data_IF_765741302587
#
_entry.id   IF_765741302587
#
_cell.length_a   1.000
_cell.length_b   1.000
_cell.length_c   1.000
_cell.angle_alpha   90.00
_cell.angle_beta   90.00
_cell.angle_gamma   90.00
#
_symmetry.space_group_name_H-M   'P 1'
#
loop_
_entity.id
_entity.type
_entity.pdbx_description
1 polymer ?
#
# COMPACT_ATOMS: atom_id res chain seq x y z
N UNK A 1 11.93 -8.76 -15.07
CA UNK A 1 13.26 -8.05 -15.10
C UNK A 1 13.77 -8.55 -13.77
N UNK A 2 15.04 -7.73 -13.31
CA UNK A 2 15.99 -9.20 -12.66
C UNK A 2 17.14 -8.07 -11.94
N UNK A 3 17.15 -7.19 -10.91
CA UNK A 3 18.45 -6.10 -10.41
C UNK A 3 19.08 -7.03 -10.14
N UNK A 4 20.28 -7.34 -10.50
CA UNK A 4 21.74 -8.00 -9.90
C UNK A 4 21.98 -6.75 -8.48
N UNK A 5 21.82 -6.09 -8.32
CA UNK A 5 22.41 -5.30 -7.35
C UNK A 5 21.31 -5.54 -6.05
N UNK A 6 19.50 -5.62 -6.03
CA UNK A 6 19.16 -6.18 -5.18
C UNK A 6 18.81 -6.99 -4.82
N UNK A 7 19.53 -8.46 -5.82
CA UNK A 7 19.39 -10.10 -5.30
C UNK A 7 20.76 -9.99 -4.38
N UNK A 8 21.79 -9.38 -4.30
CA UNK A 8 22.88 -9.12 -3.68
C UNK A 8 22.81 -8.41 -2.19
N UNK A 9 21.89 -8.19 -1.69
CA UNK A 9 20.92 -7.46 -0.81
C UNK A 9 20.84 -8.98 0.26
N UNK A 10 21.46 -8.18 1.55
CA UNK A 10 20.61 -9.77 2.74
C UNK A 10 19.09 -8.98 2.76
N UNK A 11 18.72 -9.88 3.31
CA UNK A 11 17.11 -10.54 3.88
C UNK A 11 16.67 -8.74 4.66
N UNK A 12 17.50 -8.51 5.84
CA UNK A 12 17.41 -7.58 6.07
C UNK A 12 17.04 -6.66 5.79
N UNK A 13 18.24 -6.24 4.61
CA UNK A 13 18.28 -4.88 3.89
C UNK A 13 17.44 -4.81 2.87
N UNK A 14 16.71 -5.75 2.10
CA UNK A 14 15.51 -5.95 1.42
C UNK A 14 14.23 -5.60 2.12
N UNK A 15 14.27 -6.19 3.08
CA UNK A 15 12.81 -5.19 4.39
C UNK A 15 13.18 -3.79 4.39
N UNK A 16 14.57 -3.44 5.00
CA UNK A 16 14.69 -2.07 4.76
C UNK A 16 14.60 -0.93 3.46
N UNK A 17 15.15 -1.82 2.39
CA UNK A 17 14.66 -1.03 1.22
C UNK A 17 12.81 -0.70 0.63
N UNK A 18 12.47 -1.93 1.16
CA UNK A 18 10.86 -1.75 1.44
C UNK A 18 10.18 -0.80 1.87
N UNK A 19 10.32 -0.82 2.79
CA UNK A 19 10.07 0.82 4.21
C UNK A 19 10.87 2.06 3.07
N UNK A 20 12.38 1.92 2.76
CA UNK A 20 12.43 2.87 2.33
C UNK A 20 11.48 3.76 1.13
N UNK A 21 10.96 2.95 0.16
CA UNK A 21 10.12 3.12 -0.83
C UNK A 21 8.61 3.12 -0.46
N UNK A 22 7.95 2.37 0.64
CA UNK A 22 6.94 3.08 1.07
C UNK A 22 7.06 4.32 1.35
N UNK A 23 7.75 5.00 2.23
CA UNK A 23 7.82 6.06 2.52
C UNK A 23 7.94 7.23 1.31
N UNK A 24 9.07 6.98 0.12
CA UNK A 24 9.29 7.53 -0.90
C UNK A 24 7.73 7.66 -1.38
N UNK A 25 7.02 6.58 -1.64
CA UNK A 25 6.02 6.68 -2.54
C UNK A 25 5.11 7.67 -1.67
N UNK A 26 4.64 7.66 0.14
CA UNK A 26 4.10 8.72 0.71
C UNK A 26 4.70 10.21 0.49
N UNK A 27 6.00 10.00 0.33
CA UNK A 27 6.54 11.54 -0.08
C UNK A 27 5.86 12.26 -1.26
N UNK A 28 6.11 11.62 -2.72
CA UNK A 28 5.45 11.88 -3.45
C UNK A 28 4.22 12.03 -3.36
N UNK A 29 3.21 11.23 -2.92
CA UNK A 29 2.02 11.92 -2.71
C UNK A 29 1.81 13.25 -2.31
N UNK A 30 2.40 13.28 -1.21
CA UNK A 30 2.49 14.56 -0.36
C UNK A 30 2.47 15.73 -1.22
N UNK A 31 3.81 15.49 -1.39
CA UNK A 31 4.33 16.70 -2.48
C UNK A 31 3.57 17.14 -3.88
N UNK A 32 2.91 15.96 -4.45
CA UNK A 32 2.12 16.17 -5.84
C UNK A 32 0.56 16.93 -4.65
N UNK A 33 -0.02 16.23 -3.77
CA UNK A 33 -1.03 16.92 -2.92
C UNK A 33 -0.59 18.66 -2.92
N UNK A 34 0.38 18.92 -1.77
CA UNK A 34 0.97 19.95 -1.68
C UNK A 34 0.61 21.24 -2.93
N UNK A 35 1.54 20.59 -4.37
CA UNK A 35 1.27 21.21 -5.66
C UNK A 35 -0.03 21.65 -6.14
N UNK A 36 -1.05 20.63 -6.00
CA UNK A 36 -2.47 20.90 -6.36
C UNK A 36 -2.82 21.71 -5.41
N UNK A 37 -2.98 21.95 -4.14
CA UNK A 37 -3.53 22.67 -3.16
C UNK A 37 -3.25 24.12 -3.24
N UNK A 38 -1.59 24.26 -3.75
CA UNK A 38 -1.43 26.19 -3.83
C UNK A 38 -1.46 26.16 -5.18
N UNK A 39 -1.68 25.53 -6.39
CA UNK A 39 -2.47 26.05 -7.33
C UNK A 39 -3.79 25.95 -7.50
N UNK A 40 -4.32 25.03 -7.26
CA UNK A 40 -6.00 25.02 -7.25
C UNK A 40 -6.90 25.04 -6.20
N UNK A 41 -5.95 24.97 -4.78
CA UNK A 41 -7.10 25.12 -3.44
C UNK A 41 -6.84 23.14 -3.14
N UNK A 42 -7.59 23.71 -1.99
CA UNK A 42 -7.71 22.61 -0.86
C UNK A 42 -8.58 21.68 -1.69
N UNK A 43 -9.60 21.72 -2.30
CA UNK A 43 -10.76 21.25 -2.59
C UNK A 43 -10.56 20.16 -4.16
N UNK A 44 -9.74 20.87 -5.12
CA UNK A 44 -9.13 20.27 -5.44
C UNK A 44 -8.31 19.09 -5.76
N UNK A 45 -7.09 19.65 -4.44
CA UNK A 45 -6.23 18.29 -3.74
C UNK A 45 -6.96 17.22 -3.31
N UNK A 46 -8.55 17.62 -2.82
CA UNK A 46 -8.89 16.41 -2.01
C UNK A 46 -9.80 15.66 -3.15
N UNK A 47 -10.13 16.61 -4.10
CA UNK A 47 -10.52 15.55 -5.29
C UNK A 47 -9.68 14.66 -5.81
N UNK A 48 -8.68 15.26 -6.30
CA UNK A 48 -7.81 14.20 -6.89
C UNK A 48 -7.25 12.90 -5.76
N UNK A 49 -6.76 13.42 -4.50
CA UNK A 49 -6.20 12.57 -3.98
C UNK A 49 -7.25 11.58 -3.79
N UNK A 50 -8.65 11.46 -3.52
CA UNK A 50 -9.45 10.59 -3.09
C UNK A 50 -9.75 10.24 -4.56
N UNK A 51 -9.82 10.01 -5.76
CA UNK A 51 -9.93 9.52 -6.10
C UNK A 51 -8.62 8.74 -7.56
N UNK A 52 -7.74 8.90 -6.76
CA UNK A 52 -6.38 8.68 -7.14
C UNK A 52 -6.40 7.15 -5.97
N UNK A 53 -6.69 7.44 -4.67
CA UNK A 53 -6.43 6.28 -3.64
C UNK A 53 -7.44 5.64 -4.08
N UNK A 54 -8.69 5.83 -3.96
CA UNK A 54 -10.29 4.77 -4.93
C UNK A 54 -9.49 3.83 -5.94
N UNK A 55 -8.88 4.16 -6.95
CA UNK A 55 -8.31 3.44 -7.84
C UNK A 55 -7.43 2.69 -7.74
N UNK A 56 -6.13 3.52 -6.89
CA UNK A 56 -4.89 2.56 -6.72
C UNK A 56 -5.35 2.03 -5.22
N UNK A 57 -6.37 1.55 -4.81
CA UNK A 57 -7.18 0.75 -3.70
C UNK A 57 -7.09 -0.85 -4.16
N UNK A 58 -7.65 -0.53 -5.53
CA UNK A 58 -8.69 -1.86 -6.66
C UNK A 58 -7.50 -1.90 -7.09
N UNK A 59 -6.25 -1.63 -7.60
CA UNK A 59 -4.84 -1.79 -8.24
C UNK A 59 -4.57 -2.97 -7.45
N UNK A 60 -3.80 -1.77 -5.93
CA UNK A 60 -3.34 -2.71 -4.94
C UNK A 60 -3.85 -4.01 -4.37
N UNK A 61 -5.07 -3.91 -4.09
CA UNK A 61 -5.40 -5.26 -3.53
C UNK A 61 -6.05 -6.54 -5.02
N UNK A 62 -5.41 -6.18 -5.67
CA UNK A 62 -5.36 -7.11 -7.13
C UNK A 62 -4.31 -7.75 -6.74
N UNK A 63 -3.30 -6.95 -7.32
CA UNK A 63 -1.96 -6.98 -7.12
C UNK A 63 -1.66 -8.16 -5.72
N UNK A 64 -2.15 -7.50 -4.69
CA UNK A 64 -2.03 -8.89 -3.46
C UNK A 64 -1.91 -9.98 -3.53
N UNK A 65 -3.45 -10.08 -3.84
CA UNK A 65 -4.57 -11.15 -4.14
C UNK A 65 -3.70 -12.18 -4.88
N UNK A 66 -2.66 -11.57 -5.92
CA UNK A 66 -2.48 -12.46 -7.25
C UNK A 66 -0.78 -12.83 -6.55
N UNK A 67 -0.53 -12.06 -5.89
CA UNK A 67 0.98 -12.58 -5.36
C UNK A 67 0.64 -13.49 -4.19
N UNK A 68 -0.22 -13.54 -3.51
CA UNK A 68 -0.18 -14.20 -2.38
C UNK A 68 -1.21 -15.53 -2.82
N UNK A 69 -1.49 -15.66 -3.99
CA UNK A 69 -2.18 -16.93 -4.95
C UNK A 69 -3.74 -17.03 -4.33
N UNK A 70 -4.43 -15.91 -3.66
CA UNK A 70 -5.60 -15.85 -3.04
C UNK A 70 -6.50 -15.94 -3.81
N UNK A 71 -7.46 -17.04 -3.74
CA UNK A 71 -8.75 -17.39 -4.43
C UNK A 71 -9.42 -16.20 -4.35
N UNK A 72 -10.49 -16.23 -5.58
CA UNK A 72 -11.74 -14.90 -5.94
C UNK A 72 -12.40 -14.58 -4.71
N UNK A 73 -12.56 -15.14 -4.15
CA UNK A 73 -13.23 -14.66 -2.78
C UNK A 73 -12.72 -15.22 -1.32
N UNK A 74 -11.76 -14.64 -1.27
CA UNK A 74 -10.56 -15.38 0.27
C UNK A 74 -11.45 -15.57 1.68
N UNK A 75 -12.43 -14.66 1.44
CA UNK A 75 -12.57 -14.55 3.11
C UNK A 75 -12.22 -13.74 3.61
N UNK A 76 -12.25 -13.99 5.16
CA UNK A 76 -11.79 -12.81 6.34
C UNK A 76 -10.22 -13.41 6.55
N UNK A 77 -9.75 -14.54 6.61
CA UNK A 77 -8.62 -14.96 6.36
C UNK A 77 -7.28 -14.08 5.24
N UNK A 78 -7.93 -14.30 3.84
CA UNK A 78 -7.39 -13.78 3.12
C UNK A 78 -7.12 -12.14 3.10
N UNK A 79 -8.24 -11.65 3.30
CA UNK A 79 -7.99 -10.13 3.53
C UNK A 79 -7.17 -9.63 4.73
N UNK A 80 -7.40 -10.86 5.93
CA UNK A 80 -6.21 -10.64 7.14
C UNK A 80 -4.71 -10.65 6.84
N UNK A 81 -4.88 -11.41 5.48
CA UNK A 81 -3.50 -11.49 4.84
C UNK A 81 -2.97 -10.48 4.21
N UNK A 82 -3.98 -10.00 3.57
CA UNK A 82 -3.63 -9.50 2.54
C UNK A 82 -3.53 -7.49 3.21
N UNK A 83 -4.05 -7.42 4.23
CA UNK A 83 -3.64 -6.00 4.92
C UNK A 83 -2.38 -5.78 5.69
N UNK A 84 -1.42 -6.91 5.74
CA UNK A 84 -0.26 -7.06 6.33
C UNK A 84 1.05 -6.88 4.92
N UNK A 85 0.25 -7.15 3.70
CA UNK A 85 1.31 -6.85 2.68
C UNK A 85 0.78 -5.49 1.41
N UNK A 86 -0.06 -4.80 2.49
CA UNK A 86 -0.67 -3.34 1.64
C UNK A 86 0.72 -2.52 2.38
N UNK A 87 1.09 -1.55 1.55
CA UNK A 87 2.93 -0.50 1.57
C UNK A 87 2.19 0.22 2.73
N UNK A 88 1.23 0.37 3.03
CA UNK A 88 0.77 1.10 4.62
C UNK A 88 1.56 0.25 6.03
N UNK A 89 1.56 -1.37 5.24
CA UNK A 89 1.70 -2.28 6.46
C UNK A 89 3.54 -2.15 6.76
N UNK A 90 4.27 -1.64 5.57
CA UNK A 90 5.45 -1.66 6.20
C UNK A 90 5.77 -0.41 6.80
N UNK A 91 4.92 0.79 7.08
CA UNK A 91 5.19 2.28 7.59
C UNK A 91 4.42 2.34 9.24
N UNK A 92 3.52 1.83 9.13
CA UNK A 92 2.10 1.55 10.46
C UNK A 92 2.34 -0.44 11.16
N UNK A 93 2.85 0.54 12.45
CA UNK A 93 2.34 -1.21 13.11
C UNK A 93 0.61 -1.11 13.04
N UNK A 94 -0.08 -2.20 12.94
CA UNK A 94 -1.58 -2.32 12.53
C UNK A 94 -1.69 -3.86 13.20
N UNK A 95 -3.10 -4.15 13.82
CA UNK A 95 -3.28 -5.30 14.44
C UNK A 95 -4.90 -5.95 13.64
N UNK A 96 -5.16 -7.20 13.70
CA UNK A 96 -6.42 -7.34 13.25
C UNK A 96 -6.55 -8.02 14.33
N UNK A 97 -7.86 -7.49 14.05
CA UNK A 97 -8.72 -8.39 15.21
C UNK A 97 -10.01 -9.23 14.92
N UNK A 98 -10.24 -10.49 14.87
CA UNK A 98 -11.37 -11.42 14.02
C UNK A 98 -12.30 -11.46 14.91
N UNK A 99 -13.48 -10.89 15.12
CA UNK A 99 -14.73 -11.10 16.12
C UNK A 99 -15.90 -12.00 15.66
N UNK A 100 -16.09 -13.19 15.34
CA UNK A 100 -16.90 -13.89 14.30
C UNK A 100 -16.68 -14.10 13.07
N UNK A 101 -17.57 -13.45 12.39
CA UNK A 101 -17.05 -13.30 10.85
C UNK A 101 -16.94 -11.53 10.39
N UNK A 102 -16.40 -10.85 11.17
CA UNK A 102 -15.88 -8.96 11.51
C UNK A 102 -14.69 -9.32 11.47
N UNK A 103 -13.92 -8.37 10.70
CA UNK A 103 -12.54 -7.67 10.97
C UNK A 103 -12.70 -6.26 11.59
N UNK A 104 -11.96 -6.52 12.42
CA UNK A 104 -11.48 -4.96 13.21
C UNK A 104 -10.58 -4.13 13.23
#
# INVERSE_FOLDING_TARGET
MYNKYLAELSKEQLLELIELYAKNWLAHDGVWFQSIERKFGMAEAMYHDEEAWKRFTVIEAKRIKEFLQLPEHPGLEGLEQALHYRFYGNLNEHECIREGNRLV
#
